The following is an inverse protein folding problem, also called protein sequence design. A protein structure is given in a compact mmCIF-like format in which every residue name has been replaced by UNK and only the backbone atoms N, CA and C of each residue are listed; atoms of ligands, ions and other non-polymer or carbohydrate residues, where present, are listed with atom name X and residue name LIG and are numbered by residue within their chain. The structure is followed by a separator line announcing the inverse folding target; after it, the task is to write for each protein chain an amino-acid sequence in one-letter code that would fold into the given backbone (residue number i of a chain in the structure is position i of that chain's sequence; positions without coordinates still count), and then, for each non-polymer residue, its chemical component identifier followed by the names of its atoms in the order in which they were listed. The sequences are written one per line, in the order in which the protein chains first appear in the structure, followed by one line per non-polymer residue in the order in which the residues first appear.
data_IF_377903373078
#
_entry.id   IF_377903373078
#
_cell.length_a   1.000
_cell.length_b   1.000
_cell.length_c   1.000
_cell.angle_alpha   90.00
_cell.angle_beta   90.00
_cell.angle_gamma   90.00
#
_symmetry.space_group_name_H-M   'P 1'
#
loop_
_entity.id
_entity.type
_entity.pdbx_description
1 polymer ?
#
# COMPACT_ATOMS: atom_id res chain seq x y z
N UNK A 1 30.19 -8.48 3.63
CA UNK A 1 29.40 -8.76 2.43
C UNK A 1 28.13 -9.43 2.80
N UNK A 2 28.15 -10.13 4.48
CA UNK A 2 26.73 -11.04 4.89
C UNK A 2 26.07 -9.87 5.05
N UNK A 3 26.46 -9.08 5.71
CA UNK A 3 25.98 -7.45 6.30
C UNK A 3 25.49 -6.96 5.26
N UNK A 4 25.84 -6.59 4.24
CA UNK A 4 24.85 -5.91 2.72
C UNK A 4 23.95 -6.84 2.27
N UNK A 5 23.95 -8.11 1.86
CA UNK A 5 23.24 -9.06 1.62
C UNK A 5 21.87 -9.49 2.75
N UNK A 6 21.84 -8.94 3.96
CA UNK A 6 21.21 -9.30 5.32
C UNK A 6 20.43 -7.85 5.26
N UNK A 7 20.82 -6.63 4.82
CA UNK A 7 20.60 -5.35 4.73
C UNK A 7 19.95 -5.23 3.59
N UNK A 8 20.59 -5.66 2.04
CA UNK A 8 19.23 -5.97 1.00
C UNK A 8 18.27 -6.94 1.52
N UNK A 9 18.21 -7.80 1.77
CA UNK A 9 16.85 -8.69 2.23
C UNK A 9 15.91 -7.55 3.29
N UNK A 10 16.14 -7.57 3.69
CA UNK A 10 15.36 -6.53 5.16
C UNK A 10 14.77 -5.49 4.07
N UNK A 11 15.74 -4.58 3.51
CA UNK A 11 15.19 -3.30 2.39
C UNK A 11 14.22 -4.16 1.25
N UNK A 12 13.99 -5.43 0.71
CA UNK A 12 13.10 -6.09 -0.08
C UNK A 12 12.05 -6.40 0.68
N UNK A 13 12.10 -6.53 1.74
CA UNK A 13 11.11 -6.85 3.34
C UNK A 13 10.30 -5.77 2.72
N UNK A 14 10.90 -4.82 3.66
CA UNK A 14 10.02 -2.98 3.85
C UNK A 14 9.59 -2.70 2.59
N UNK A 15 10.42 -2.82 1.03
CA UNK A 15 9.82 -2.54 0.23
C UNK A 15 8.81 -3.11 -0.07
N UNK A 16 8.47 -4.58 -0.08
CA UNK A 16 7.55 -5.09 -0.13
C UNK A 16 6.02 -4.50 0.38
N UNK A 17 6.19 -4.08 1.48
CA UNK A 17 5.49 -3.31 2.32
C UNK A 17 5.12 -1.72 1.57
N UNK A 18 5.86 -1.10 1.24
CA UNK A 18 6.18 0.08 0.59
C UNK A 18 5.38 0.11 -0.88
N UNK A 19 5.62 -0.86 -1.71
CA UNK A 19 5.00 -1.28 -3.01
C UNK A 19 3.68 -1.80 -2.47
N UNK A 20 3.18 -2.44 -1.78
CA UNK A 20 1.48 -2.77 -1.74
C UNK A 20 0.84 -1.56 -1.08
N UNK A 21 1.22 -0.73 -0.54
CA UNK A 21 0.97 0.93 -0.08
C UNK A 21 0.84 1.89 -1.43
N UNK A 22 1.57 1.58 -1.94
CA UNK A 22 2.09 2.31 -3.36
C UNK A 22 0.90 1.85 -4.39
N UNK A 23 1.14 0.47 -4.62
CA UNK A 23 -0.04 0.05 -5.42
C UNK A 23 -1.55 0.63 -5.09
N UNK A 24 -1.62 0.23 -3.61
CA UNK A 24 -3.30 1.01 -3.11
C UNK A 24 -3.32 2.60 -3.55
N UNK A 25 -1.79 3.46 -3.39
CA UNK A 25 -1.89 4.58 -4.83
C UNK A 25 -2.64 4.33 -5.69
N UNK A 26 -1.83 3.36 -6.65
CA UNK A 26 -1.79 3.59 -8.32
C UNK A 26 -3.29 3.09 -8.66
N UNK A 27 -3.99 1.93 -8.03
CA UNK A 27 -4.97 1.68 -8.17
C UNK A 27 -6.20 2.43 -8.46
N UNK A 28 -6.14 3.35 -7.23
CA UNK A 28 -6.99 4.27 -6.65
C UNK A 28 -6.91 5.73 -7.91
N UNK A 29 -5.56 5.92 -8.00
CA UNK A 29 -5.75 6.87 -8.99
C UNK A 29 -5.52 6.66 -10.28
N UNK A 30 -5.50 5.66 -10.88
CA UNK A 30 -5.96 5.08 -12.56
C UNK A 30 -7.05 4.99 -12.76
N UNK A 31 -7.97 5.09 -11.63
CA UNK A 31 -9.32 4.61 -11.84
C UNK A 31 -9.94 6.23 -11.31
N UNK A 32 -9.75 7.38 -10.90
CA UNK A 32 -10.28 8.36 -10.49
C UNK A 32 -9.36 9.44 -10.75
N UNK A 33 -8.31 9.51 -11.40
CA UNK A 33 -7.08 10.56 -11.07
C UNK A 33 -6.84 11.05 -10.18
N UNK A 34 -7.19 10.78 -9.01
CA UNK A 34 -7.21 11.72 -7.65
C UNK A 34 -5.86 10.26 -6.64
N UNK A 35 -5.62 11.22 -6.03
CA UNK A 35 -4.66 10.33 -4.94
C UNK A 35 -5.09 10.65 -3.47
N UNK A 36 -5.35 9.45 -3.14
CA UNK A 36 -6.08 9.00 -2.02
C UNK A 36 -5.25 8.96 -0.57
N UNK A 37 -4.71 10.14 -0.22
CA UNK A 37 -3.49 10.75 1.02
C UNK A 37 -3.57 9.83 2.56
N UNK A 38 -5.26 9.29 2.58
CA UNK A 38 -5.63 8.46 3.63
C UNK A 38 -4.50 7.22 3.01
N UNK A 39 -4.20 6.60 2.37
CA UNK A 39 -3.62 5.07 1.81
C UNK A 39 -2.92 4.63 3.56
N UNK A 40 -2.11 5.31 3.80
CA UNK A 40 -1.20 4.69 5.14
C UNK A 40 -2.01 4.85 6.35
N UNK A 41 -2.89 5.54 6.47
CA UNK A 41 -3.99 5.39 7.62
C UNK A 41 -5.14 4.38 7.56
N UNK A 42 -5.43 3.73 6.04
CA UNK A 42 -6.11 2.33 6.05
C UNK A 42 -5.26 1.18 6.29
N UNK A 43 -3.60 1.13 5.71
CA UNK A 43 -2.52 0.46 6.24
C UNK A 43 -2.59 0.28 8.33
N UNK A 44 -2.80 1.77 8.54
CA UNK A 44 -2.46 1.53 10.16
C UNK A 44 -3.95 0.53 10.69
N UNK A 45 -5.42 1.04 10.02
CA UNK A 45 -6.25 0.45 10.65
C UNK A 45 -6.44 -0.59 10.30
N UNK A 46 -6.02 -1.53 8.95
CA UNK A 46 -6.03 -2.66 8.79
C UNK A 46 -5.26 -3.52 10.00
N UNK A 47 -4.01 -2.92 10.08
CA UNK A 47 -3.39 -3.23 11.35
C UNK A 47 -4.58 -3.47 12.67
N UNK A 48 -4.86 -2.54 12.88
CA UNK A 48 -5.79 -2.62 14.32
C UNK A 48 -6.62 -3.00 14.31
N UNK A 49 -7.36 -3.60 13.19
CA UNK A 49 -8.25 -4.72 12.67
C UNK A 49 -8.00 -6.03 13.24
N UNK A 50 -6.78 -6.30 12.28
CA UNK A 50 -5.87 -7.69 12.28
C UNK A 50 -6.00 -7.94 13.94
N UNK A 51 -5.53 -7.26 14.74
CA UNK A 51 -5.17 -7.10 16.29
C UNK A 51 -5.99 -7.35 16.58
N UNK A 52 -7.54 -6.43 16.61
CA UNK A 52 -9.09 -6.95 17.17
C UNK A 52 -8.67 -8.31 16.90
N UNK A 53 -9.23 -9.09 15.54
CA UNK A 53 -9.41 -10.42 15.22
C UNK A 53 -8.62 -11.55 15.65
N UNK A 54 -7.40 -10.94 16.16
CA UNK A 54 -6.20 -12.00 16.05
C UNK A 54 -6.32 -12.15 17.87
N UNK A 55 -6.14 -11.13 18.45
CA UNK A 55 -5.31 -10.47 19.89
C UNK A 55 -6.50 -10.29 20.82
N UNK A 56 -7.60 -10.08 20.53
CA UNK A 56 -9.02 -9.54 21.18
C UNK A 56 -10.14 -10.62 21.08
N UNK A 57 -10.22 -11.20 20.23
CA UNK A 57 -10.96 -12.18 20.17
C UNK A 57 -10.84 -13.31 19.43
N UNK A 58 -9.23 -13.45 19.79
CA UNK A 58 -8.70 -15.04 19.90
C UNK A 58 -8.65 -15.63 18.63
N UNK A 59 -8.96 -15.47 17.69
CA UNK A 59 -8.94 -16.23 16.33
C UNK A 59 -7.70 -16.48 15.70
N UNK A 60 -8.16 -18.08 15.30
CA UNK A 60 -7.08 -18.24 14.66
C UNK A 60 -6.00 -17.12 13.41
N UNK A 61 -4.88 -17.02 14.00
CA UNK A 61 -3.85 -15.84 12.32
C UNK A 61 -4.26 -15.59 11.35
N UNK A 62 -4.83 -16.82 10.58
CA UNK A 62 -5.57 -17.13 9.51
C UNK A 62 -6.66 -16.84 9.23
N UNK A 63 -7.96 -16.91 10.14
CA UNK A 63 -9.10 -16.29 10.06
C UNK A 63 -9.14 -15.21 10.54
N UNK A 64 -8.40 -14.72 11.62
CA UNK A 64 -8.37 -13.16 11.98
C UNK A 64 -7.60 -12.23 11.03
N UNK A 65 -6.58 -12.85 9.89
CA UNK A 65 -6.27 -12.11 8.40
C UNK A 65 -7.03 -12.16 7.70
N UNK A 66 -8.13 -13.05 7.33
CA UNK A 66 -9.08 -12.75 6.65
C UNK A 66 -10.41 -12.20 7.45
N UNK A 67 -10.49 -12.33 8.36
CA UNK A 67 -11.19 -11.10 8.63
C UNK A 67 -11.33 -9.61 8.51
N UNK A 68 -10.13 -9.42 8.68
CA UNK A 68 -9.74 -7.96 8.46
C UNK A 68 -9.29 -8.10 6.94
N UNK A 69 -8.94 -8.87 6.37
CA UNK A 69 -9.21 -8.01 4.64
C UNK A 69 -10.75 -7.80 4.29
N UNK A 70 -11.69 -8.90 4.73
CA UNK A 70 -12.73 -8.64 4.43
C UNK A 70 -13.75 -7.37 5.09
N UNK A 71 -13.08 -6.96 5.98
CA UNK A 71 -13.31 -5.89 6.79
C UNK A 71 -13.54 -4.51 6.16
N UNK A 72 -11.96 -4.75 5.64
CA UNK A 72 -11.11 -3.59 5.32
C UNK A 72 -11.73 -3.53 3.64
N UNK A 73 -11.51 -4.23 3.11
CA UNK A 73 -12.23 -4.44 1.63
C UNK A 73 -14.00 -3.40 1.79
N UNK A 74 -14.67 -4.39 2.64
CA UNK A 74 -16.02 -3.11 3.00
C UNK A 74 -16.12 -1.92 3.44
N UNK A 75 -14.97 -1.68 4.05
CA UNK A 75 -15.07 -0.60 4.97
C UNK A 75 -14.31 0.52 3.67
N UNK A 76 -13.79 0.55 2.57
CA UNK A 76 -13.11 0.78 1.66
C UNK A 76 -14.30 1.29 0.81
N UNK A 77 -15.17 0.11 0.69
CA UNK A 77 -16.61 0.50 -0.32
C UNK A 77 -17.56 1.66 0.46
N UNK A 78 -17.47 1.64 1.64
CA UNK A 78 -18.27 2.75 2.97
C UNK A 78 -17.69 3.96 2.13
N UNK A 79 -16.06 4.19 2.53
CA UNK A 79 -15.68 5.68 2.36
C UNK A 79 -15.68 5.88 1.06
N UNK A 80 -15.85 5.23 0.02
CA UNK A 80 -15.75 5.99 -1.93
C UNK A 80 -17.34 5.81 -1.59
N UNK A 81 -18.75 4.91 -1.15
CA UNK A 81 -19.60 5.39 -1.32
C UNK A 81 -20.44 6.81 -0.16
N UNK A 82 -20.06 6.90 0.51
CA UNK A 82 -20.03 7.73 1.78
C UNK A 82 -19.43 9.23 1.16
N UNK A 83 -18.22 9.16 1.41
CA UNK A 83 -17.38 10.26 1.84
C UNK A 83 -16.44 11.16 0.12
N UNK A 84 -16.26 9.96 -0.84
CA UNK A 84 -15.30 10.09 -1.96
C UNK A 84 -16.29 10.38 -3.13
N UNK A 85 -17.35 9.33 -3.07
CA UNK A 85 -18.54 9.59 -4.35
C UNK A 85 -19.17 10.99 -4.40
N UNK A 86 -19.45 11.63 -2.95
CA UNK A 86 -20.30 12.75 -3.17
C UNK A 86 -19.29 14.18 -3.72
N UNK A 87 -18.05 13.99 -3.94
CA UNK A 87 -16.93 15.15 -3.98
C UNK A 87 -16.24 14.33 -5.20
N UNK A 88 -16.72 13.39 -5.98
CA UNK A 88 -16.14 13.22 -7.62
C UNK A 88 -16.58 14.06 -8.72
N UNK A 89 -16.33 14.83 -9.29
CA UNK A 89 -16.44 16.31 -9.92
C UNK A 89 -15.93 16.99 -9.75
N UNK A 90 -15.54 17.72 -8.51
CA UNK A 90 -15.44 18.71 -8.00
C UNK A 90 -13.81 18.57 -7.85
N UNK A 91 -12.98 20.17 -8.08
CA UNK A 91 -11.54 20.17 -8.47
C UNK A 91 -10.90 19.24 -7.60
N UNK A 92 -9.54 18.38 -8.23
CA UNK A 92 -8.68 17.71 -7.40
C UNK A 92 -8.31 17.71 -6.69
N UNK A 93 -7.54 19.14 -5.91
CA UNK A 93 -7.61 19.50 -5.02
C UNK A 93 -8.63 19.18 -3.62
N UNK A 94 -9.61 19.43 -3.49
CA UNK A 94 -10.99 19.29 -2.63
C UNK A 94 -11.00 17.71 -2.24
N UNK A 95 -10.70 17.13 -3.52
CA UNK A 95 -10.74 15.10 -2.99
C UNK A 95 -9.35 14.97 -1.92
N UNK A 96 -8.37 15.71 -2.57
CA UNK A 96 -7.29 15.58 -1.86
C UNK A 96 -7.54 15.74 -0.34
N UNK A 97 -7.90 17.02 0.09
CA UNK A 97 -8.08 17.52 1.63
C UNK A 97 -8.92 16.55 1.90
N UNK A 98 -10.22 16.07 1.91
CA UNK A 98 -10.94 15.22 2.24
C UNK A 98 -10.32 13.71 2.53
N UNK A 99 -9.30 13.43 1.43
CA UNK A 99 -8.73 12.12 2.19
C UNK A 99 -7.59 12.21 3.03
N UNK A 100 -7.10 13.50 2.87
CA UNK A 100 -6.25 14.16 4.38
C UNK A 100 -6.74 14.53 5.39
N UNK A 101 -8.18 14.52 5.66
CA UNK A 101 -8.97 14.84 6.55
C UNK A 101 -9.20 13.54 6.99
N UNK A 102 -9.47 12.91 6.26
CA UNK A 102 -10.12 11.63 6.67
C UNK A 102 -8.84 10.77 6.99
N UNK A 103 -7.44 10.42 6.97
CA UNK A 103 -6.82 10.08 7.50
C UNK A 103 -6.69 10.64 9.29
N UNK A 104 -6.97 11.81 9.40
CA UNK A 104 -6.26 12.53 10.68
C UNK A 104 -8.00 11.90 11.42
N UNK A 105 -9.06 11.95 10.94
CA UNK A 105 -10.51 11.36 11.52
C UNK A 105 -10.01 9.66 12.20
N UNK A 106 -9.30 8.81 11.22
CA UNK A 106 -8.80 7.14 11.36
C UNK A 106 -7.64 6.99 12.47
N UNK A 107 -7.10 8.52 12.39
CA UNK A 107 -5.99 7.83 13.71
C UNK A 107 -6.74 8.40 14.77
N UNK A 108 -7.25 9.31 15.18
CA UNK A 108 -7.80 10.19 16.25
C UNK A 108 -9.09 8.48 16.70
N UNK A 109 -9.57 8.30 15.38
CA UNK A 109 -10.71 7.16 16.04
C UNK A 109 -9.81 5.73 16.42
N UNK A 110 -8.79 5.39 15.74
CA UNK A 110 -7.75 4.28 15.99
C UNK A 110 -7.25 4.40 17.34
N UNK A 111 -6.97 6.10 17.89
CA UNK A 111 -6.18 5.93 18.92
C UNK A 111 -7.38 5.98 20.30
N UNK A 112 -8.71 5.93 20.26
CA UNK A 112 -9.85 6.38 20.78
C UNK A 112 -10.07 4.93 21.27
N UNK A 113 -10.22 4.22 20.12
CA UNK A 113 -10.41 2.67 20.24
C UNK A 113 -9.51 1.62 20.99
N UNK A 114 -8.43 1.53 20.54
CA UNK A 114 -7.32 0.69 20.75
C UNK A 114 -6.20 1.75 21.72
N UNK A 115 -6.38 2.40 21.47
CA UNK A 115 -5.12 3.32 22.76
C UNK A 115 -3.96 3.80 21.46
N UNK A 116 -3.18 4.40 22.64
CA UNK A 116 -2.04 5.00 21.67
C UNK A 116 -0.59 4.36 22.08
N UNK A 117 -1.11 3.10 22.61
CA UNK A 117 0.31 2.33 22.90
C UNK A 117 0.72 1.35 21.58
N UNK A 118 1.68 1.10 21.88
CA UNK A 118 2.29 -0.04 20.61
C UNK A 118 1.91 -1.62 21.03
N UNK A 119 1.26 -1.88 19.99
CA UNK A 119 0.59 -2.93 19.89
C UNK A 119 1.46 -3.83 18.74
N UNK A 120 1.23 -5.32 19.39
CA UNK A 120 1.94 -5.99 18.77
C UNK A 120 1.24 -7.32 17.98
N UNK A 121 0.93 -8.17 17.25
CA UNK A 121 0.74 -9.24 16.92
C UNK A 121 1.55 -10.24 16.60
N UNK A 122 1.26 -11.48 17.47
CA UNK A 122 2.48 -12.77 17.29
C UNK A 122 1.49 -13.33 15.88
N UNK A 123 2.58 -13.63 14.84
CA UNK A 123 2.45 -14.37 13.75
C UNK A 123 3.28 -15.76 14.12
N UNK A 124 2.75 -16.70 13.36
CA UNK A 124 2.94 -18.01 12.79
C UNK A 124 4.47 -18.27 12.81
N UNK A 125 4.98 -16.80 12.15
CA UNK A 125 6.37 -16.83 11.53
C UNK A 125 7.70 -16.33 12.37
N UNK A 126 6.91 -15.51 13.82
CA UNK A 126 7.63 -14.70 14.53
C UNK A 126 8.77 -15.21 15.65
N UNK A 127 8.66 -16.13 15.57
CA UNK A 127 9.62 -17.56 16.16
C UNK A 127 11.13 -17.75 15.78
N UNK A 128 11.10 -17.43 14.37
CA UNK A 128 11.86 -18.48 13.65
C UNK A 128 13.00 -17.57 13.05
N UNK A 129 14.30 -18.23 12.94
CA UNK A 129 15.31 -17.81 11.84
C UNK A 129 15.69 -18.71 10.88
N UNK A 130 15.95 -18.67 9.42
CA UNK A 130 16.36 -19.47 8.42
C UNK A 130 18.19 -18.80 8.21
N UNK A 131 18.45 -20.46 8.42
CA UNK A 131 20.25 -20.56 8.38
C UNK A 131 19.98 -21.04 6.79
N UNK A 132 20.87 -19.77 6.31
CA UNK A 132 21.02 -20.30 4.64
C UNK A 132 22.86 -19.77 4.67
N UNK A 133 23.49 -20.90 5.15
CA UNK A 133 24.96 -21.01 5.65
C UNK A 133 25.37 -19.78 6.69
N UNK A 134 25.50 -18.70 6.03
CA UNK A 134 26.54 -17.88 7.70
C UNK A 134 25.19 -16.89 7.20
N UNK A 135 24.41 -16.60 6.24
CA UNK A 135 23.13 -15.74 6.46
C UNK A 135 22.14 -16.39 7.77
N UNK A 136 21.50 -15.19 8.80
CA UNK A 136 20.85 -15.33 9.14
C UNK A 136 19.50 -14.36 8.56
N UNK A 137 18.50 -14.96 8.46
CA UNK A 137 16.76 -14.49 7.71
C UNK A 137 15.84 -14.44 8.82
N UNK A 138 15.22 -14.11 9.19
CA UNK A 138 13.87 -13.62 10.07
C UNK A 138 12.78 -14.33 8.92
N UNK A 139 12.23 -15.29 9.63
CA UNK A 139 10.95 -15.83 9.10
C UNK A 139 10.29 -14.74 8.67
N UNK A 140 9.76 -13.77 9.57
CA UNK A 140 8.73 -12.70 8.78
C UNK A 140 9.20 -11.86 7.81
N UNK A 141 9.75 -11.60 7.23
CA UNK A 141 11.02 -11.12 6.39
C UNK A 141 10.53 -11.79 5.07
N UNK A 142 10.85 -13.38 5.10
CA UNK A 142 10.94 -14.31 3.91
C UNK A 142 9.03 -13.87 3.58
N UNK A 143 8.18 -14.53 4.93
CA UNK A 143 7.08 -14.15 5.03
C UNK A 143 6.66 -13.19 4.26
N UNK A 144 7.06 -11.96 4.57
CA UNK A 144 6.44 -10.22 3.78
C UNK A 144 6.65 -10.70 2.19
N UNK A 145 7.55 -11.63 1.95
CA UNK A 145 8.40 -11.39 0.32
C UNK A 145 7.24 -12.02 -0.49
N UNK A 146 7.14 -13.40 0.77
CA UNK A 146 6.30 -14.50 -0.23
C UNK A 146 4.89 -14.05 -0.31
N UNK A 147 4.16 -13.43 0.51
CA UNK A 147 3.31 -13.10 0.62
C UNK A 147 2.57 -11.73 -0.11
N UNK A 148 3.51 -10.77 -0.65
CA UNK A 148 3.30 -9.90 -1.92
C UNK A 148 3.85 -10.18 -3.00
N UNK A 149 4.62 -11.16 -3.22
CA UNK A 149 4.44 -12.00 -4.75
C UNK A 149 3.29 -12.76 -4.83
N UNK A 150 2.53 -13.12 -3.87
CA UNK A 150 1.24 -14.59 -3.60
C UNK A 150 -0.26 -13.04 -4.75
N UNK A 151 -0.07 -12.29 -3.31
CA UNK A 151 -1.03 -11.36 -3.50
C UNK A 151 -0.79 -10.75 -4.80
N UNK A 152 0.47 -10.44 -5.60
CA UNK A 152 0.43 -9.58 -6.97
C UNK A 152 0.03 -10.55 -7.95
N UNK A 153 0.23 -11.66 -7.66
CA UNK A 153 0.14 -12.95 -8.76
C UNK A 153 -1.34 -12.60 -8.43
N UNK A 154 -2.68 -12.94 -7.27
CA UNK A 154 -3.58 -12.92 -7.01
C UNK A 154 -4.13 -11.69 -8.12
N UNK A 155 -3.81 -10.06 -7.85
CA UNK A 155 -4.16 -9.29 -8.20
C UNK A 155 -4.09 -9.38 -9.44
N UNK A 156 -2.70 -10.04 -10.63
CA UNK A 156 -2.41 -9.54 -12.10
C UNK A 156 -3.73 -10.92 -12.56
N UNK A 157 -3.71 -11.90 -12.04
CA UNK A 157 -4.86 -12.90 -12.38
C UNK A 157 -6.52 -12.03 -12.41
N UNK A 158 -6.31 -11.52 -11.50
CA UNK A 158 -8.04 -10.81 -11.73
C UNK A 158 -7.95 -9.86 -12.19
N UNK A 159 -7.40 -9.11 -12.31
CA UNK A 159 -6.88 -7.52 -13.55
C UNK A 159 -7.12 -8.05 -14.94
N UNK A 160 -6.49 -9.23 -14.86
CA UNK A 160 -6.54 -9.41 -16.34
C UNK A 160 -7.39 -10.88 -16.69
N UNK A 161 -7.72 -11.67 -16.00
CA UNK A 161 -8.78 -12.71 -16.58
C UNK A 161 -10.17 -12.47 -16.35
N UNK A 162 -10.11 -11.95 -14.88
CA UNK A 162 -11.70 -11.27 -14.70
C UNK A 162 -12.29 -10.70 -15.13
N UNK A 163 -13.89 -10.72 -15.77
CA UNK A 163 -14.80 -9.63 -16.60
C UNK A 163 -14.81 -7.90 -15.94
N UNK A 164 -14.84 -7.90 -14.44
CA UNK A 164 -14.93 -6.77 -13.22
C UNK A 164 -13.29 -6.40 -13.77
N UNK A 165 -11.74 -7.02 -13.78
CA UNK A 165 -10.82 -6.48 -14.21
C UNK A 165 -10.68 -5.62 -15.33
N UNK A 166 -11.39 -6.24 -16.24
CA UNK A 166 -10.95 -5.98 -17.54
C UNK A 166 -12.16 -4.75 -17.65
N UNK A 167 -12.79 -4.66 -16.84
CA UNK A 167 -13.76 -3.61 -16.82
C UNK A 167 -13.47 -2.38 -15.82
N UNK A 168 -12.50 -3.07 -15.29
CA UNK A 168 -11.85 -1.91 -14.35
C UNK A 168 -10.49 -1.06 -15.45
N UNK A 169 -9.79 -2.12 -16.12
CA UNK A 169 -8.95 -1.29 -16.80
C UNK A 169 -9.62 -0.23 -18.20
N UNK A 170 -10.92 -1.19 -18.48
CA UNK A 170 -11.43 -0.16 -19.57
C UNK A 170 -12.36 1.24 -18.68
N UNK A 171 -12.19 1.33 -17.84
CA UNK A 171 -13.29 2.66 -16.93
C UNK A 171 -11.42 3.50 -16.84
N UNK A 172 -10.09 2.87 -16.35
CA UNK A 172 -9.42 3.88 -16.23
C UNK A 172 -8.58 4.61 -17.30
N UNK A 173 -8.77 3.85 -18.62
CA UNK A 173 -8.62 3.88 -20.08
C UNK A 173 -9.81 5.42 -20.57
N UNK A 174 -11.19 5.44 -20.64
CA UNK A 174 -11.77 6.17 -20.85
C UNK A 174 -12.99 5.83 -20.12
N UNK A 175 -13.42 6.89 -19.10
CA UNK A 175 -14.54 6.64 -17.86
C UNK A 175 -15.89 6.87 -18.99
N UNK A 176 -15.90 7.75 -20.34
CA UNK A 176 -17.11 8.18 -20.92
C UNK A 176 -17.37 6.78 -21.30
N UNK A 177 -16.18 6.52 -22.56
CA UNK A 177 -16.65 5.45 -23.49
C UNK A 177 -17.19 4.25 -22.24
N UNK A 178 -16.40 3.97 -21.40
CA UNK A 178 -16.77 2.74 -20.78
C UNK A 178 -18.09 2.98 -20.00
N UNK A 179 -18.53 4.01 -19.88
CA UNK A 179 -20.31 4.12 -19.25
C UNK A 179 -21.27 3.88 -20.77
N UNK A 180 -20.49 4.61 -21.73
CA UNK A 180 -21.80 4.52 -23.22
C UNK A 180 -21.55 2.92 -23.40
N UNK A 181 -20.60 2.07 -23.79
CA UNK A 181 -20.83 0.63 -23.46
C UNK A 181 -21.16 -0.24 -22.40
N UNK A 182 -22.37 0.82 -21.24
CA UNK A 182 -22.83 -0.12 -20.67
C UNK A 182 -21.87 -0.56 -19.06
N UNK A 183 -20.79 -0.36 -19.01
CA UNK A 183 -19.86 -1.18 -17.58
C UNK A 183 -20.30 0.08 -16.72
N UNK A 184 -20.54 -0.54 -15.37
CA UNK A 184 -21.70 -0.04 -14.49
C UNK A 184 -20.49 0.83 -13.69
N UNK A 185 -19.81 2.30 -14.07
CA UNK A 185 -18.64 3.31 -13.29
C UNK A 185 -19.07 3.21 -12.24
N UNK A 186 -20.04 3.43 -11.56
CA UNK A 186 -20.13 3.34 -9.83
C UNK A 186 -19.56 2.21 -9.21
N UNK A 187 -19.94 1.15 -9.51
CA UNK A 187 -19.83 -0.49 -9.32
C UNK A 187 -18.17 -0.29 -9.31
N UNK A 188 -17.69 -0.10 -10.46
CA UNK A 188 -16.21 -0.25 -10.40
C UNK A 188 -15.12 0.81 -9.49
N UNK A 189 -15.84 1.98 -9.11
CA UNK A 189 -15.05 2.47 -8.48
C UNK A 189 -14.87 2.17 -7.02
N UNK A 190 -16.27 1.85 -6.67
CA UNK A 190 -16.89 1.04 -5.41
C UNK A 190 -15.64 -0.19 -5.05
N UNK A 191 -15.52 -0.43 -6.18
CA UNK A 191 -14.57 -2.15 -5.94
C UNK A 191 -12.99 -1.79 -6.18
N UNK A 192 -12.49 -1.03 -7.01
CA UNK A 192 -11.55 -0.28 -6.65
C UNK A 192 -11.16 0.44 -5.20
N UNK A 193 -12.08 0.68 -4.71
CA UNK A 193 -11.44 1.10 -3.81
C UNK A 193 -11.97 0.37 -2.57
N UNK A 194 -12.39 -0.74 -2.39
CA UNK A 194 -12.80 -2.14 -1.98
C UNK A 194 -11.20 -2.71 -1.35
N UNK A 195 -10.99 -3.01 -3.19
CA UNK A 195 -9.08 -3.59 -3.47
C UNK A 195 -8.42 -3.16 -2.75
N UNK A 196 -8.20 -1.68 -2.95
CA UNK A 196 -6.80 -0.47 -2.46
C UNK A 196 -7.11 -0.76 -1.18
N UNK A 197 -8.27 -0.72 -0.34
CA UNK A 197 -8.41 -0.74 1.29
C UNK A 197 -8.00 -1.92 1.98
N UNK A 198 -8.60 -3.13 1.17
CA UNK A 198 -7.71 -4.52 1.44
C UNK A 198 -6.54 -5.16 0.98
N UNK A 199 -5.82 -4.20 0.03
CA UNK A 199 -4.44 -4.30 -0.39
C UNK A 199 -3.70 -3.08 0.87
N UNK A 200 -4.22 -2.08 1.20
CA UNK A 200 -3.46 -1.65 2.85
C UNK A 200 -3.66 -2.26 3.59
N UNK A 201 -5.02 -2.89 3.88
CA UNK A 201 -4.99 -3.85 5.27
C UNK A 201 -3.96 -4.97 5.38
N UNK A 202 -3.78 -5.19 4.50
CA UNK A 202 -3.02 -6.65 3.85
C UNK A 202 -1.14 -5.76 4.14
N UNK A 203 -0.76 -5.03 3.67
CA UNK A 203 0.22 -4.44 4.25
C UNK A 203 0.25 -3.89 5.54
N UNK A 204 -1.30 -4.07 6.30
CA UNK A 204 -0.39 -3.53 7.53
C UNK A 204 -0.64 -5.08 8.85
N UNK A 205 -0.84 -5.64 7.91
CA UNK A 205 -1.17 -7.25 8.88
C UNK A 205 0.43 -7.70 8.68
N UNK A 206 0.96 -7.45 7.36
CA UNK A 206 2.12 -7.85 6.87
C UNK A 206 3.42 -6.98 7.49
N UNK A 207 3.16 -5.84 8.23
CA UNK A 207 3.81 -4.65 8.27
C UNK A 207 4.28 -4.98 10.19
N UNK A 208 3.12 -5.60 10.76
CA UNK A 208 2.70 -5.95 12.38
C UNK A 208 3.84 -6.99 13.38
N UNK A 209 4.30 -7.75 12.43
CA UNK A 209 5.27 -8.38 12.96
C UNK A 209 7.10 -7.80 12.71
N UNK A 210 7.05 -7.07 11.90
CA UNK A 210 8.37 -6.26 11.58
C UNK A 210 7.98 -4.87 12.21
N UNK A 211 7.36 -4.12 12.34
CA UNK A 211 6.98 -3.00 13.16
C UNK A 211 5.85 -3.04 13.92
N UNK A 212 5.74 -2.68 15.49
CA UNK A 212 4.67 -2.35 16.25
C UNK A 212 3.51 -1.57 15.36
N UNK A 213 2.31 -1.38 15.99
CA UNK A 213 1.07 -1.26 15.48
C UNK A 213 1.09 0.17 16.34
N UNK A 214 1.01 1.02 15.97
CA UNK A 214 0.77 2.49 16.37
C UNK A 214 -0.38 3.88 15.98
N UNK A 215 -0.79 4.70 16.44
CA UNK A 215 -1.57 5.29 15.41
C UNK A 215 -0.69 6.35 14.63
N UNK A 216 0.74 6.27 14.87
CA UNK A 216 1.91 7.08 13.55
C UNK A 216 2.06 6.35 12.66
N UNK A 217 2.08 5.10 12.61
CA UNK A 217 2.68 4.13 11.52
C UNK A 217 1.54 4.13 9.98
N UNK A 218 0.30 5.16 9.96
CA UNK A 218 -0.06 5.58 9.17
C UNK A 218 0.79 6.19 8.02
N UNK A 219 1.71 6.90 8.48
CA UNK A 219 3.01 8.10 8.58
C UNK A 219 3.77 7.71 7.46
N UNK A 220 4.11 6.09 7.46
CA UNK A 220 4.92 5.20 6.09
C UNK A 220 4.15 5.25 5.26
N UNK A 221 2.40 5.80 4.79
CA UNK A 221 1.55 5.71 3.52
C UNK A 221 2.81 7.43 2.89
N UNK A 222 3.23 8.62 3.39
CA UNK A 222 3.94 9.19 3.18
C UNK A 222 5.42 9.07 2.49
N UNK A 223 5.93 7.72 2.94
CA UNK A 223 7.22 7.21 2.59
C UNK A 223 6.86 6.57 0.87
N UNK A 224 5.37 5.70 1.23
CA UNK A 224 5.30 4.68 -0.01
C UNK A 224 4.48 5.55 -0.71
N UNK A 225 4.29 6.70 -0.93
CA UNK A 225 4.04 7.85 -1.72
C UNK A 225 5.27 8.08 -2.90
N UNK A 226 6.10 8.27 -2.60
CA UNK A 226 7.68 8.28 -3.57
C UNK A 226 7.45 7.41 -4.33
N UNK A 227 7.52 6.33 -3.56
CA UNK A 227 7.40 4.89 -4.37
C UNK A 227 6.39 4.79 -5.45
N UNK A 228 5.15 5.18 -5.55
CA UNK A 228 4.28 4.83 -6.58
C UNK A 228 4.47 5.95 -7.73
N UNK A 229 5.43 6.92 -7.09
CA UNK A 229 5.39 8.32 -8.39
C UNK A 229 6.85 7.44 -8.91
N UNK A 230 7.88 7.47 -7.95
CA UNK A 230 9.03 6.27 -8.67
C UNK A 230 8.51 5.79 -9.72
N UNK A 231 7.65 4.68 -9.36
CA UNK A 231 7.28 3.31 -9.77
C UNK A 231 6.03 3.96 -11.04
N UNK A 232 5.53 5.09 -11.21
CA UNK A 232 4.92 5.60 -11.78
C UNK A 232 3.46 5.17 -11.63
N UNK A 233 3.08 6.15 -11.74
CA UNK A 233 0.81 6.54 -10.98
C UNK A 233 0.41 5.45 -12.10
N UNK A 234 0.43 5.07 -13.38
CA UNK A 234 -0.04 4.30 -14.38
C UNK A 234 -0.10 2.69 -14.01
N UNK A 235 1.47 2.76 -13.81
CA UNK A 235 1.49 0.98 -13.82
C UNK A 235 1.32 0.06 -12.53
N UNK A 236 1.16 -0.70 -12.07
CA UNK A 236 1.01 -1.55 -11.14
C UNK A 236 2.06 -2.33 -10.88
N UNK A 237 2.84 -2.87 -12.07
CA UNK A 237 4.44 -3.49 -11.77
C UNK A 237 5.11 -2.21 -11.37
N UNK A 238 5.25 -1.04 -11.74
CA UNK A 238 5.94 0.37 -11.60
C UNK A 238 5.93 0.70 -10.05
N UNK A 239 4.72 0.46 -9.37
CA UNK A 239 4.59 0.19 -8.14
C UNK A 239 5.15 -0.32 -7.19
N UNK A 240 5.24 -1.78 -7.38
CA UNK A 240 5.97 -2.63 -6.81
C UNK A 240 7.79 -2.42 -6.87
N UNK A 241 7.73 -2.16 -8.18
CA UNK A 241 9.26 -1.66 -8.49
C UNK A 241 9.77 -0.83 -7.46
N UNK A 242 8.63 0.55 -7.57
CA UNK A 242 9.44 1.52 -6.93
C UNK A 242 9.17 1.40 -5.27
N UNK A 243 8.50 1.18 -5.06
CA UNK A 243 8.23 0.32 -3.70
C UNK A 243 9.69 -0.76 -2.83
N UNK A 244 10.02 -1.53 -4.04
CA UNK A 244 11.44 -2.49 -4.09
C UNK A 244 12.42 -1.17 -3.60
N UNK A 245 12.84 -0.17 -4.99
CA UNK A 245 14.16 0.63 -5.04
C UNK A 245 13.90 1.16 -3.64
N UNK A 246 13.17 2.16 -3.11
CA UNK A 246 12.48 3.23 -1.68
C UNK A 246 13.14 2.08 -0.44
N UNK A 247 12.15 0.83 -0.65
CA UNK A 247 12.65 0.12 0.89
C UNK A 247 14.38 -0.17 1.04
N UNK A 248 14.90 -0.67 -0.38
CA UNK A 248 16.37 -1.07 -0.80
C UNK A 248 17.06 0.23 -0.37
N UNK A 249 16.71 1.25 -0.78
CA UNK A 249 17.33 2.58 -0.52
C UNK A 249 17.33 2.93 0.82
N UNK A 250 16.24 3.14 1.67
CA UNK A 250 16.19 2.99 2.74
C UNK A 250 17.16 2.47 3.92
N UNK A 251 16.69 1.24 3.84
CA UNK A 251 18.23 0.63 4.83
C UNK A 251 18.80 0.57 4.86
N UNK A 252 19.48 0.70 3.04
CA UNK A 252 20.89 0.99 3.16
C UNK A 252 21.18 2.50 4.14
N UNK A 253 20.74 3.16 3.53
CA UNK A 253 21.07 4.88 3.79
C UNK A 253 21.37 4.38 5.64
N UNK A 254 19.87 3.82 5.91
CA UNK A 254 20.01 3.66 7.67
C UNK A 254 21.15 3.15 8.32
N UNK A 255 21.81 2.15 7.57
CA UNK A 255 23.03 1.42 7.98
C UNK A 255 24.34 2.22 7.16
N UNK A 256 24.34 2.14 6.46
CA UNK A 256 25.70 3.29 5.89
C UNK A 256 26.10 4.83 5.99
N UNK A 257 24.80 5.72 5.89
CA UNK A 257 24.55 7.12 6.44
C UNK A 257 24.81 7.42 7.68
N UNK A 258 24.98 8.49 7.99
CA UNK A 258 24.63 8.96 9.16
C UNK A 258 23.13 9.09 10.12
N UNK A 259 22.46 9.28 10.83
CA UNK A 259 21.27 9.23 11.39
C UNK A 259 20.28 10.33 10.85
N UNK A 260 18.98 9.83 10.42
CA UNK A 260 18.21 10.86 9.63
C UNK A 260 18.40 11.04 8.29
N UNK A 261 19.23 10.17 7.60
CA UNK A 261 19.09 9.81 6.35
C UNK A 261 18.33 8.59 5.73
N UNK A 262 18.43 7.95 6.78
CA UNK A 262 17.12 7.03 6.81
C UNK A 262 15.57 7.87 6.35
N UNK A 263 14.91 8.73 6.69
CA UNK A 263 14.29 9.49 6.80
C UNK A 263 13.66 10.00 5.49
N UNK A 264 14.86 10.63 4.52
CA UNK A 264 14.88 11.42 4.08
C UNK A 264 15.30 11.07 2.35
N UNK A 265 16.24 9.54 2.53
CA UNK A 265 16.71 8.90 1.46
C UNK A 265 15.37 9.05 0.40
N UNK A 266 14.05 7.98 1.01
CA UNK A 266 13.15 8.09 -0.26
C UNK A 266 12.96 9.57 -0.84
N UNK A 267 13.03 10.34 -0.24
CA UNK A 267 12.55 11.63 -1.08
C UNK A 267 13.75 12.44 -2.03
N UNK A 268 15.01 12.11 -1.54
CA UNK A 268 16.11 12.15 -2.35
C UNK A 268 16.01 11.72 -3.57
N UNK A 269 15.61 10.55 -3.45
CA UNK A 269 15.40 9.52 -4.59
C UNK A 269 14.59 9.96 -5.98
N UNK A 270 13.54 10.21 -4.75
CA UNK A 270 12.50 10.60 -5.81
C UNK A 270 12.66 11.94 -6.47
N UNK A 271 13.33 12.90 -6.11
CA UNK A 271 13.49 14.12 -6.90
C UNK A 271 14.30 14.09 -8.09
N UNK A 272 15.48 12.88 -7.52
CA UNK A 272 16.88 12.68 -8.44
C UNK A 272 15.73 11.93 -9.76
N UNK A 273 14.75 10.95 -9.34
CA UNK A 273 14.47 10.25 -10.23
C UNK A 273 13.43 10.82 -11.54
N UNK A 274 12.80 11.93 -10.61
CA UNK A 274 11.56 13.11 -11.34
C UNK A 274 12.65 13.90 -12.04
N UNK A 275 13.99 14.14 -11.40
CA UNK A 275 14.81 15.53 -12.97
C UNK A 275 14.96 14.46 -14.03
N UNK A 276 15.34 12.70 -13.84
CA UNK A 276 15.98 12.39 -14.77
C UNK A 276 14.58 11.83 -15.63
N UNK A 277 14.06 11.47 -15.31
CA UNK A 277 12.64 10.86 -15.57
C UNK A 277 11.31 10.90 -15.31
N UNK A 278 10.64 12.15 -15.53
CA UNK A 278 9.29 12.60 -14.54
C UNK A 278 7.95 12.08 -14.51
N UNK A 279 8.04 11.02 -16.05
CA UNK A 279 6.81 10.58 -16.34
C UNK A 279 7.30 8.86 -14.96
N UNK A 280 8.01 8.78 -14.66
CA UNK A 280 8.41 7.71 -13.34
C UNK A 280 9.19 6.66 -14.42
N UNK A 281 9.58 5.37 -13.54
CA UNK A 281 10.55 4.43 -14.28
C UNK A 281 9.68 3.58 -15.48
N UNK A 282 8.03 3.28 -15.30
CA UNK A 282 7.30 2.95 -15.78
C UNK A 282 6.22 3.39 -16.14
N UNK A 283 6.44 4.77 -16.12
CA UNK A 283 5.16 5.62 -16.71
C UNK A 283 4.97 5.75 -18.22
N UNK A 284 4.34 5.54 -18.70
CA UNK A 284 3.59 5.27 -19.94
C UNK A 284 4.16 7.12 -20.95
N UNK A 285 4.43 6.59 -21.83
CA UNK A 285 4.64 8.08 -22.56
C UNK A 285 3.87 8.61 -23.09
N UNK A 286 2.91 9.58 -22.32
CA UNK A 286 2.03 10.16 -22.66
C UNK A 286 2.75 11.55 -23.41
N UNK A 287 3.83 11.68 -24.92
CA UNK A 287 3.60 12.48 -25.14
C UNK A 287 1.94 13.62 -25.23
N UNK A 288 2.18 14.53 -25.18
CA UNK A 288 0.96 15.56 -25.05
C UNK A 288 1.40 15.95 -27.00
N UNK A 289 0.45 15.27 -27.76
CA UNK A 289 -0.08 16.06 -28.94
C UNK A 289 0.09 17.84 -28.34
N UNK A 290 1.33 18.28 -28.71
CA UNK A 290 0.86 19.85 -28.82
C UNK A 290 0.16 19.97 -30.07
#
# INVERSE_FOLDING_TARGET
MLDFIQQVVGGIALGCVYGLIALGFVLIYKATEVVNFAQGDLMMLGGFVAYTFIDQLGFNYWLGFACAIVVMAAFGSVVERVIVRPILGYPQFSIVMVTIGLGFVLRAVAGMVWGTDDLRIDTPFSSGVAHIGSLVLAYDKLSVIVATVLLCGLLWLYFNKTRMGVAMQATSQNMLAAYYMGIPVKRVFSLIWAISAAVAGFAGVLLAPIAFIHTNIGFLGLKAFPAAVLGGFGSIPGALAGGLVIGIAETLSGFYLPEGFKDVAAYILLLVVLMVRPEGLFGLNQRKKV
#
